data_IF_847905023000
#
_entry.id   IF_847905023000
#
_cell.length_a   1.000
_cell.length_b   1.000
_cell.length_c   1.000
_cell.angle_alpha   90.00
_cell.angle_beta   90.00
_cell.angle_gamma   90.00
#
_symmetry.space_group_name_H-M   'P 1'
#
loop_
_entity.id
_entity.type
_entity.pdbx_description
1 polymer ?
#
# COMPACT_ATOMS: atom_id res chain seq x y z
N UNK A 1 -27.64 -17.73 17.36
CA UNK A 1 -26.51 -16.79 17.84
C UNK A 1 -26.08 -15.30 16.88
N UNK A 2 -25.72 -14.66 16.92
CA UNK A 2 -25.88 -13.51 16.09
C UNK A 2 -24.55 -12.95 15.65
N UNK A 3 -24.25 -13.03 14.49
CA UNK A 3 -22.68 -12.16 14.45
C UNK A 3 -23.17 -10.70 14.48
N UNK A 4 -22.29 -9.80 15.18
CA UNK A 4 -22.51 -8.47 15.88
C UNK A 4 -21.60 -7.86 14.35
N UNK A 5 -22.82 -6.87 14.21
CA UNK A 5 -22.66 -5.39 13.72
C UNK A 5 -21.20 -4.65 14.67
N UNK A 6 -20.76 -3.37 13.47
CA UNK A 6 -19.55 -2.92 14.04
C UNK A 6 -19.66 -2.30 15.54
N UNK A 7 -20.52 -1.57 15.41
CA UNK A 7 -20.81 -1.38 17.45
C UNK A 7 -21.24 -1.81 18.06
N UNK A 8 -22.28 -2.71 18.16
CA UNK A 8 -22.38 -4.27 18.83
C UNK A 8 -20.89 -4.65 19.12
N UNK A 9 -20.21 -4.87 18.33
CA UNK A 9 -18.77 -5.91 18.64
C UNK A 9 -18.26 -5.19 19.61
N UNK A 10 -17.47 -3.51 19.13
CA UNK A 10 -17.03 -2.94 19.72
C UNK A 10 -17.32 -3.24 21.11
N UNK A 11 -18.39 -2.77 21.36
CA UNK A 11 -19.35 -2.66 22.58
C UNK A 11 -19.26 -4.12 23.41
N UNK A 12 -19.27 -5.12 22.80
CA UNK A 12 -19.96 -6.24 23.61
C UNK A 12 -18.20 -6.90 23.58
N UNK A 13 -17.43 -6.54 22.85
CA UNK A 13 -15.95 -7.08 22.99
C UNK A 13 -15.01 -6.14 23.72
N UNK A 14 -15.09 -4.95 23.64
CA UNK A 14 -14.57 -4.25 25.09
C UNK A 14 -15.12 -4.52 26.28
N UNK A 15 -16.01 -4.74 27.08
CA UNK A 15 -16.48 -5.04 27.80
C UNK A 15 -15.98 -6.72 28.45
N UNK A 16 -15.91 -7.55 27.15
CA UNK A 16 -14.97 -8.32 27.56
C UNK A 16 -14.48 -9.01 27.58
N UNK A 17 -13.16 -8.05 26.61
CA UNK A 17 -11.72 -7.98 27.13
C UNK A 17 -11.45 -7.60 28.83
N UNK A 18 -12.29 -6.65 28.95
CA UNK A 18 -11.93 -6.65 30.56
C UNK A 18 -12.62 -6.92 31.48
N UNK A 19 -13.61 -7.95 31.42
CA UNK A 19 -14.01 -9.10 32.27
C UNK A 19 -12.87 -9.62 32.93
N UNK A 20 -13.08 -9.47 34.18
CA UNK A 20 -12.00 -10.49 34.83
C UNK A 20 -11.92 -11.94 34.59
N UNK A 21 -11.54 -12.28 34.39
CA UNK A 21 -11.11 -13.36 34.31
C UNK A 21 -9.88 -13.98 35.42
N UNK A 22 -9.98 -15.53 35.72
CA UNK A 22 -8.67 -16.27 36.55
C UNK A 22 -7.54 -15.63 35.87
N UNK A 23 -6.34 -15.33 36.48
CA UNK A 23 -5.09 -14.65 35.94
C UNK A 23 -4.41 -15.80 34.97
N UNK A 24 -5.26 -17.13 34.89
CA UNK A 24 -4.10 -17.69 34.09
C UNK A 24 -5.03 -17.57 32.89
N UNK A 25 -5.74 -17.10 32.50
CA UNK A 25 -6.88 -17.08 31.15
C UNK A 25 -6.15 -15.71 29.73
N UNK A 26 -5.62 -16.17 28.82
CA UNK A 26 -5.38 -15.15 27.96
C UNK A 26 -6.52 -14.68 26.61
N UNK A 27 -6.17 -13.31 26.20
CA UNK A 27 -7.21 -12.78 24.89
C UNK A 27 -6.29 -13.13 23.61
N UNK A 28 -7.27 -12.41 22.69
CA UNK A 28 -6.55 -12.37 21.57
C UNK A 28 -7.50 -11.75 20.85
N UNK A 29 -7.33 -10.74 19.54
CA UNK A 29 -7.98 -10.50 18.57
C UNK A 29 -7.04 -10.84 17.68
N UNK A 30 -8.10 -11.17 16.44
CA UNK A 30 -7.81 -11.97 14.79
C UNK A 30 -8.51 -11.03 14.10
N UNK A 31 -7.99 -10.60 13.09
CA UNK A 31 -8.23 -9.29 11.98
C UNK A 31 -8.13 -10.36 10.76
N UNK A 32 -9.18 -10.77 10.33
CA UNK A 32 -9.48 -11.54 8.50
C UNK A 32 -9.67 -10.28 7.55
N UNK A 33 -9.15 -10.48 7.15
CA UNK A 33 -9.10 -9.47 5.54
C UNK A 33 -9.55 -9.99 4.19
N UNK A 34 -10.27 -9.91 3.48
CA UNK A 34 -10.57 -10.39 2.70
C UNK A 34 -9.99 -9.65 1.13
N UNK A 35 -9.39 -9.90 0.48
CA UNK A 35 -8.45 -8.53 -0.52
C UNK A 35 -9.23 -8.72 -1.69
N UNK A 36 -9.62 -9.74 -2.05
CA UNK A 36 -10.48 -10.86 -3.67
C UNK A 36 -12.05 -9.89 -3.59
N UNK A 37 -12.14 -9.93 -1.75
CA UNK A 37 -13.79 -9.31 -1.94
C UNK A 37 -13.84 -7.86 -2.69
N UNK A 38 -12.89 -6.81 -2.50
CA UNK A 38 -12.86 -5.86 -3.22
C UNK A 38 -12.86 -6.00 -4.43
N UNK A 39 -12.06 -6.87 -5.24
CA UNK A 39 -12.73 -7.25 -7.00
C UNK A 39 -13.88 -7.58 -7.15
N UNK A 40 -14.30 -8.57 -6.32
CA UNK A 40 -15.81 -8.95 -6.88
C UNK A 40 -16.98 -7.95 -6.55
N UNK A 41 -16.87 -7.07 -5.81
CA UNK A 41 -17.83 -5.88 -5.80
C UNK A 41 -17.71 -5.04 -6.88
N UNK A 42 -17.41 -5.22 -8.20
CA UNK A 42 -17.64 -4.58 -9.17
C UNK A 42 -18.20 -5.29 -10.03
N UNK A 43 -18.08 -7.34 -10.20
CA UNK A 43 -18.52 -7.73 -10.90
C UNK A 43 -20.18 -8.35 -10.61
N UNK A 44 -20.42 -8.79 -9.39
CA UNK A 44 -21.29 -9.47 -8.24
C UNK A 44 -22.05 -8.68 -7.78
N UNK A 45 -21.68 -6.97 -7.56
CA UNK A 45 -22.63 -5.91 -6.78
C UNK A 45 -22.34 -5.99 -5.26
N UNK A 46 -22.46 -4.80 -4.36
CA UNK A 46 -22.29 -4.68 -3.38
C UNK A 46 -23.27 -5.60 -2.45
N UNK A 47 -24.57 -5.74 -2.77
CA UNK A 47 -25.06 -6.40 -1.75
C UNK A 47 -24.34 -8.15 -1.84
N UNK A 48 -24.48 -8.39 -2.73
CA UNK A 48 -23.78 -10.07 -2.91
C UNK A 48 -22.46 -10.26 -2.13
N UNK A 49 -21.95 -9.25 -2.05
CA UNK A 49 -20.40 -9.46 -1.49
C UNK A 49 -20.46 -9.36 0.28
N UNK A 50 -21.41 -8.43 0.72
CA UNK A 50 -22.27 -8.04 2.07
C UNK A 50 -22.59 -9.50 2.27
N UNK A 51 -23.69 -10.20 1.66
CA UNK A 51 -24.08 -11.65 2.33
C UNK A 51 -23.25 -12.55 2.11
N UNK A 52 -22.12 -12.58 1.45
CA UNK A 52 -20.61 -13.47 1.62
C UNK A 52 -20.40 -13.25 2.52
N UNK A 53 -19.91 -11.52 3.43
CA UNK A 53 -19.28 -11.56 4.36
C UNK A 53 -20.28 -11.97 5.71
N UNK A 54 -21.65 -12.11 5.73
CA UNK A 54 -22.38 -12.31 6.69
C UNK A 54 -22.06 -13.92 7.18
N UNK A 55 -22.13 -14.17 5.96
CA UNK A 55 -22.30 -16.03 6.11
C UNK A 55 -21.14 -17.02 6.08
N UNK A 56 -19.75 -15.77 5.79
CA UNK A 56 -18.11 -16.22 6.23
C UNK A 56 -18.68 -16.14 8.12
N UNK A 57 -18.72 -15.14 8.28
CA UNK A 57 -19.03 -14.57 9.59
C UNK A 57 -19.73 -15.93 10.49
N UNK A 58 -21.03 -15.83 10.08
CA UNK A 58 -21.46 -16.75 10.59
C UNK A 58 -20.94 -18.30 10.25
N UNK A 59 -20.30 -18.74 9.32
CA UNK A 59 -19.65 -19.40 9.30
C UNK A 59 -18.60 -19.50 10.48
N UNK A 60 -17.41 -18.91 10.77
CA UNK A 60 -16.73 -18.67 11.84
C UNK A 60 -17.26 -18.62 13.24
N UNK A 61 -18.41 -18.29 13.49
CA UNK A 61 -18.64 -18.17 14.37
C UNK A 61 -19.65 -19.45 14.87
N UNK A 62 -19.98 -20.08 14.21
CA UNK A 62 -19.74 -22.04 14.42
C UNK A 62 -18.77 -22.75 14.84
N UNK A 63 -17.50 -22.00 14.04
CA UNK A 63 -16.71 -22.92 14.06
C UNK A 63 -15.39 -23.06 15.33
N UNK A 64 -15.85 -21.47 15.90
CA UNK A 64 -15.11 -21.09 17.15
C UNK A 64 -15.34 -21.20 18.17
N UNK A 65 -15.18 -21.16 19.64
CA UNK A 65 -16.05 -21.18 20.92
C UNK A 65 -16.96 -20.80 21.33
N UNK A 66 -17.79 -20.99 22.15
CA UNK A 66 -18.77 -20.66 22.54
C UNK A 66 -18.98 -18.72 22.84
N UNK A 67 -17.35 -18.90 23.58
CA UNK A 67 -17.60 -18.01 24.06
C UNK A 67 -16.52 -16.88 23.14
N UNK A 68 -16.21 -17.04 22.53
CA UNK A 68 -15.29 -15.74 21.44
C UNK A 68 -16.23 -14.91 20.85
N UNK A 69 -15.83 -14.15 20.47
CA UNK A 69 -16.65 -12.89 19.45
C UNK A 69 -16.22 -12.46 18.27
N UNK A 70 -17.77 -13.01 17.30
CA UNK A 70 -17.35 -12.67 15.72
C UNK A 70 -18.02 -11.26 15.52
N UNK A 71 -17.55 -10.35 14.85
CA UNK A 71 -17.97 -9.04 14.45
C UNK A 71 -17.48 -8.84 13.14
N UNK A 72 -18.23 -8.21 12.15
CA UNK A 72 -18.23 -7.58 11.00
C UNK A 72 -17.66 -5.87 11.42
N UNK A 73 -16.22 -5.46 11.53
CA UNK A 73 -15.58 -4.90 11.28
C UNK A 73 -15.03 -3.77 10.63
N UNK A 74 -15.81 -3.93 8.94
CA UNK A 74 -15.54 -3.17 7.81
C UNK A 74 -15.73 -3.61 6.60
N UNK A 75 -15.97 -3.19 5.90
CA UNK A 75 -16.41 -4.06 4.25
C UNK A 75 -16.21 -5.32 3.94
N UNK A 76 -14.56 -5.57 4.15
CA UNK A 76 -14.10 -6.74 3.56
C UNK A 76 -12.99 -7.50 4.88
N UNK A 77 -14.04 -6.92 6.56
CA UNK A 77 -12.82 -7.44 7.05
C UNK A 77 -13.70 -8.09 8.37
N UNK A 78 -13.77 -8.99 8.84
CA UNK A 78 -13.82 -9.84 10.42
C UNK A 78 -13.16 -9.36 11.36
N UNK A 79 -13.37 -9.75 12.54
CA UNK A 79 -13.00 -9.38 13.83
C UNK A 79 -13.24 -10.56 14.81
N UNK A 80 -12.15 -11.22 15.32
CA UNK A 80 -12.59 -11.98 16.35
C UNK A 80 -11.89 -11.60 17.80
N UNK A 81 -12.69 -12.00 18.71
CA UNK A 81 -12.08 -11.74 20.28
C UNK A 81 -12.26 -13.17 20.40
N UNK A 82 -10.96 -13.83 20.68
CA UNK A 82 -10.60 -14.80 21.43
C UNK A 82 -10.90 -14.94 22.84
N UNK A 83 -11.41 -15.54 23.55
CA UNK A 83 -11.43 -15.75 24.91
C UNK A 83 -10.99 -16.90 25.74
N UNK A 84 -10.41 -16.88 26.81
CA UNK A 84 -10.35 -18.29 27.62
C UNK A 84 -9.52 -19.70 27.00
N UNK A 85 -8.06 -18.53 26.06
CA UNK A 85 -6.97 -18.98 25.66
C UNK A 85 -5.94 -19.54 26.91
N UNK A 86 -5.50 -20.84 26.97
CA UNK A 86 -4.82 -21.12 27.89
C UNK A 86 -3.15 -20.83 27.44
N UNK A 87 -2.92 -20.88 26.60
CA UNK A 87 -1.47 -20.22 26.16
C UNK A 87 -1.51 -19.48 24.63
N UNK A 88 -0.57 -18.91 24.17
CA UNK A 88 -0.50 -18.00 22.99
C UNK A 88 -0.78 -18.66 21.74
N UNK A 89 -0.15 -19.59 21.81
CA UNK A 89 0.01 -20.71 20.95
C UNK A 89 -1.72 -21.13 20.57
N UNK A 90 -2.60 -21.17 20.96
CA UNK A 90 -4.19 -20.81 21.12
C UNK A 90 -4.96 -20.66 20.10
N UNK A 91 -4.74 -18.98 20.04
CA UNK A 91 -4.58 -18.28 19.61
C UNK A 91 -4.12 -18.49 17.45
N UNK A 92 -3.21 -18.38 18.00
CA UNK A 92 -2.27 -19.45 16.21
C UNK A 92 -2.72 -20.39 15.73
N UNK A 93 -3.36 -21.45 16.53
CA UNK A 93 -3.87 -22.64 16.18
C UNK A 93 -5.63 -21.96 15.54
N UNK A 94 -6.28 -21.14 16.31
CA UNK A 94 -7.26 -20.62 16.22
C UNK A 94 -7.16 -20.13 14.47
N UNK A 95 -6.35 -19.24 14.77
CA UNK A 95 -5.78 -18.82 13.17
C UNK A 95 -5.98 -19.50 11.89
N UNK A 96 -4.94 -20.92 12.33
CA UNK A 96 -4.82 -21.43 11.40
C UNK A 96 -6.55 -22.60 11.16
N UNK A 97 -6.64 -22.63 12.53
CA UNK A 97 -8.49 -23.00 11.75
C UNK A 97 -9.58 -22.48 11.00
N UNK A 98 -9.57 -21.11 11.16
CA UNK A 98 -9.92 -20.10 10.44
C UNK A 98 -9.42 -19.84 9.25
N UNK A 99 -8.35 -20.26 8.50
CA UNK A 99 -7.77 -19.93 7.52
C UNK A 99 -8.26 -21.21 6.48
N UNK A 100 -8.22 -22.77 6.87
CA UNK A 100 -8.78 -24.15 6.47
C UNK A 100 -10.18 -23.76 6.40
N UNK A 101 -10.65 -23.24 6.62
CA UNK A 101 -12.57 -22.97 6.91
C UNK A 101 -12.30 -22.20 5.39
N UNK A 102 -11.84 -21.27 5.42
CA UNK A 102 -11.76 -20.22 4.74
C UNK A 102 -10.90 -20.45 3.56
N UNK A 103 -10.23 -21.33 3.31
CA UNK A 103 -9.89 -22.06 2.42
C UNK A 103 -10.69 -23.14 0.83
N UNK A 104 -11.65 -23.62 1.97
CA UNK A 104 -12.50 -23.96 0.90
C UNK A 104 -13.23 -22.93 0.20
N UNK A 105 -13.68 -23.65 -1.23
CA UNK A 105 -14.27 -22.78 -1.93
C UNK A 105 -15.43 -22.22 -1.46
N UNK A 106 -15.81 -20.81 -1.78
CA UNK A 106 -17.25 -20.58 -1.55
C UNK A 106 -18.32 -20.78 -2.58
N UNK A 107 -19.25 -20.94 -2.91
CA UNK A 107 -20.41 -21.52 -3.52
C UNK A 107 -21.22 -20.57 -3.58
N UNK A 108 -20.68 -19.78 -5.12
CA UNK A 108 -22.06 -19.05 -5.10
C UNK A 108 -22.48 -19.16 -6.93
N UNK A 109 -23.89 -19.30 -6.57
CA UNK A 109 -24.28 -20.06 -7.92
C UNK A 109 -23.65 -21.45 -8.67
N UNK A 110 -22.90 -21.21 -9.75
CA UNK A 110 -22.28 -22.42 -10.49
C UNK A 110 -20.36 -22.10 -10.13
N UNK A 111 -20.39 -20.68 -10.04
CA UNK A 111 -18.92 -20.47 -9.60
C UNK A 111 -18.28 -21.20 -7.98
N UNK A 112 -17.51 -21.64 -7.69
CA UNK A 112 -16.33 -22.03 -6.71
C UNK A 112 -15.71 -20.82 -6.48
N UNK A 113 -15.85 -19.59 -5.37
CA UNK A 113 -15.05 -18.51 -5.29
C UNK A 113 -13.51 -18.82 -4.24
N UNK A 114 -12.62 -18.94 -4.44
CA UNK A 114 -11.32 -18.93 -3.13
C UNK A 114 -11.12 -17.56 -3.07
N UNK A 115 -11.47 -17.27 -1.70
CA UNK A 115 -11.15 -16.03 -0.84
C UNK A 115 -10.10 -15.53 -0.30
N UNK A 116 -8.96 -16.31 -0.31
CA UNK A 116 -8.00 -16.06 0.17
C UNK A 116 -7.72 -15.04 1.26
N UNK A 117 -7.81 -15.27 2.62
CA UNK A 117 -8.01 -14.31 3.28
C UNK A 117 -6.76 -14.00 4.34
N UNK A 118 -6.24 -13.53 4.39
CA UNK A 118 -4.97 -13.14 5.11
C UNK A 118 -5.48 -12.54 6.89
N UNK A 119 -4.92 -13.38 7.70
CA UNK A 119 -5.21 -12.93 9.67
C UNK A 119 -3.79 -12.44 10.15
N UNK A 120 -4.28 -11.30 11.12
CA UNK A 120 -3.38 -10.83 11.37
C UNK A 120 -3.80 -11.14 13.14
N UNK A 121 -2.96 -11.47 13.91
CA UNK A 121 -3.26 -11.88 15.40
C UNK A 121 -2.59 -10.65 16.31
N UNK A 122 -3.40 -10.62 17.71
CA UNK A 122 -2.60 -9.91 18.37
C UNK A 122 -3.08 -10.24 19.93
N UNK A 123 -2.16 -10.76 20.40
CA UNK A 123 -2.35 -10.88 21.70
C UNK A 123 -2.35 -10.20 22.87
N UNK A 124 -2.98 -10.27 23.85
CA UNK A 124 -3.66 -9.67 25.22
C UNK A 124 -2.25 -9.70 25.84
N UNK A 125 -0.86 -9.33 25.66
CA UNK A 125 0.08 -9.35 26.88
C UNK A 125 0.13 -8.47 27.93
N UNK A 126 -1.09 -7.69 28.07
CA UNK A 126 -0.84 -6.68 29.32
C UNK A 126 -2.56 -6.16 29.30
N UNK A 127 -3.07 -6.41 30.17
CA UNK A 127 -4.56 -6.30 30.67
C UNK A 127 -5.21 -4.63 30.55
N UNK A 128 -3.93 -3.80 30.42
CA UNK A 128 -4.21 -2.31 30.25
C UNK A 128 -4.52 -1.99 28.50
N UNK A 129 -4.57 -3.02 28.12
CA UNK A 129 -4.68 -2.68 26.33
C UNK A 129 -5.82 -2.60 26.08
N UNK A 130 -6.36 -1.53 25.48
CA UNK A 130 -8.01 -1.43 25.17
C UNK A 130 -7.25 -2.01 23.57
N UNK A 131 -8.75 -2.50 23.60
CA UNK A 131 -9.64 -3.28 21.76
C UNK A 131 -9.24 -2.48 21.07
N UNK A 132 -9.48 -1.39 21.05
CA UNK A 132 -9.10 -0.61 19.77
C UNK A 132 -7.10 -0.82 19.65
N UNK A 133 -6.79 -0.76 20.54
CA UNK A 133 -5.37 -0.98 20.24
C UNK A 133 -4.96 -2.18 19.95
N UNK A 134 -5.69 -3.40 20.33
CA UNK A 134 -5.78 -4.57 19.85
C UNK A 134 -5.93 -4.75 18.63
N UNK A 135 -7.04 -4.15 17.91
CA UNK A 135 -7.28 -3.97 16.48
C UNK A 135 -6.25 -3.46 15.46
N UNK A 136 -6.06 -2.49 16.36
CA UNK A 136 -4.90 -1.75 15.51
C UNK A 136 -3.93 -2.59 15.24
N UNK A 137 -2.80 -3.11 16.13
CA UNK A 137 -2.38 -3.87 16.59
C UNK A 137 -2.09 -5.59 15.57
N UNK A 138 -3.37 -6.29 15.62
CA UNK A 138 -4.01 -7.41 14.37
C UNK A 138 -3.92 -6.58 12.89
N UNK A 139 -4.42 -5.30 12.79
CA UNK A 139 -4.36 -4.75 11.52
C UNK A 139 -2.86 -4.81 11.15
N UNK A 140 -2.02 -4.29 11.94
CA UNK A 140 -0.49 -3.97 11.46
C UNK A 140 -0.12 -5.38 11.02
N UNK A 141 -0.42 -6.58 11.55
CA UNK A 141 -0.06 -8.07 11.23
C UNK A 141 -0.75 -8.45 10.15
N UNK A 142 -1.65 -7.82 9.90
CA UNK A 142 -2.74 -8.01 8.01
C UNK A 142 -1.58 -7.37 7.45
N UNK A 143 -1.17 -6.31 7.49
CA UNK A 143 -0.54 -5.36 6.74
C UNK A 143 0.87 -6.10 6.29
N UNK A 144 1.59 -6.62 7.20
CA UNK A 144 2.58 -7.55 6.91
C UNK A 144 2.91 -8.90 6.71
N UNK A 145 1.63 -9.68 6.51
CA UNK A 145 1.57 -10.74 5.97
C UNK A 145 1.00 -10.35 4.98
N UNK A 146 0.43 -9.56 4.33
CA UNK A 146 0.12 -9.11 3.22
C UNK A 146 1.83 -8.51 1.86
N UNK A 147 2.82 -8.14 2.74
CA UNK A 147 3.84 -8.21 2.02
C UNK A 147 4.75 -9.21 2.11
N UNK A 148 4.67 -10.33 2.84
CA UNK A 148 5.47 -11.51 3.09
C UNK A 148 4.71 -12.28 2.59
N UNK A 149 3.48 -12.17 1.39
CA UNK A 149 2.25 -12.94 1.12
C UNK A 149 2.27 -14.22 2.12
N UNK A 150 2.00 -14.27 3.51
CA UNK A 150 2.04 -15.03 4.59
C UNK A 150 0.78 -15.08 4.77
N UNK A 151 -0.09 -16.17 5.12
CA UNK A 151 -1.53 -15.96 5.20
C UNK A 151 -2.15 -15.98 6.55
N UNK A 152 -1.07 -15.88 7.38
CA UNK A 152 -1.07 -15.52 9.15
C UNK A 152 -0.23 -15.04 9.54
N UNK A 153 0.27 -13.69 10.07
CA UNK A 153 1.14 -13.43 11.26
C UNK A 153 0.58 -12.51 12.42
N UNK A 154 1.54 -12.66 12.93
CA UNK A 154 1.40 -12.73 14.41
C UNK A 154 2.41 -11.05 14.78
N UNK A 155 1.36 -9.97 15.70
CA UNK A 155 1.73 -8.80 15.54
C UNK A 155 2.89 -9.10 16.63
N UNK A 156 4.35 -8.39 16.57
CA UNK A 156 5.00 -8.04 17.23
C UNK A 156 5.44 -6.50 17.73
N UNK A 157 5.44 -6.12 18.63
CA UNK A 157 5.80 -4.36 19.04
C UNK A 157 7.30 -4.33 18.55
N UNK A 158 8.19 -4.68 18.30
CA UNK A 158 9.21 -4.49 17.93
C UNK A 158 9.48 -4.13 16.21
N UNK A 159 8.64 -5.21 15.72
CA UNK A 159 8.05 -4.61 14.04
C UNK A 159 7.46 -3.79 13.83
N UNK A 160 8.07 -2.77 12.72
CA UNK A 160 7.35 -1.10 12.54
C UNK A 160 6.10 -1.67 11.41
N UNK A 161 5.03 -0.78 11.73
CA UNK A 161 4.13 -0.81 10.82
C UNK A 161 4.27 -0.16 9.26
N UNK A 162 4.12 -1.38 8.36
CA UNK A 162 4.05 -1.02 6.93
C UNK A 162 3.28 0.30 7.02
N UNK A 163 2.32 0.43 7.74
CA UNK A 163 1.31 1.83 7.28
C UNK A 163 1.57 2.76 7.74
N UNK A 164 2.30 2.64 8.81
CA UNK A 164 2.92 4.01 9.71
C UNK A 164 4.47 4.46 8.62
N UNK A 165 5.42 3.58 8.37
CA UNK A 165 6.42 3.91 7.51
C UNK A 165 5.90 4.50 6.10
N UNK A 166 4.74 4.12 5.83
CA UNK A 166 4.50 4.63 4.27
C UNK A 166 3.48 6.16 4.74
N UNK A 167 2.99 6.22 5.77
CA UNK A 167 2.25 7.60 6.34
C UNK A 167 3.89 8.57 6.46
N UNK A 168 4.62 8.14 7.21
CA UNK A 168 5.39 9.70 7.34
C UNK A 168 6.60 9.35 6.10
N UNK A 169 6.50 8.29 5.19
CA UNK A 169 7.26 9.32 3.97
C UNK A 169 6.29 9.61 2.70
N UNK A 170 4.60 9.44 3.09
CA UNK A 170 4.27 10.45 2.22
C UNK A 170 3.99 12.00 3.14
N UNK A 171 4.32 12.16 3.88
CA UNK A 171 4.44 13.58 4.98
C UNK A 171 5.79 13.91 4.36
N UNK A 172 6.87 13.26 4.31
CA UNK A 172 7.99 13.83 4.43
C UNK A 172 8.45 13.90 3.11
N UNK A 173 7.55 13.50 1.65
CA UNK A 173 8.18 13.25 0.64
C UNK A 173 7.92 14.54 -0.03
N UNK A 174 6.21 15.14 0.41
CA UNK A 174 5.52 16.92 0.27
C UNK A 174 6.88 17.72 0.61
N UNK A 175 7.56 17.55 2.11
CA UNK A 175 8.17 18.02 2.43
C UNK A 175 9.79 18.22 1.65
N UNK A 176 10.31 17.24 1.18
CA UNK A 176 11.50 17.14 0.80
C UNK A 176 11.63 17.45 -0.67
N UNK A 177 10.15 17.75 -1.44
CA UNK A 177 9.98 18.31 -2.70
C UNK A 177 10.19 20.06 -2.81
N UNK A 178 10.15 20.41 -1.21
CA UNK A 178 10.00 22.05 -1.25
C UNK A 178 11.60 22.21 -0.72
N UNK A 179 11.51 21.37 0.39
CA UNK A 179 12.73 22.26 1.28
C UNK A 179 14.27 21.30 0.53
N UNK A 180 14.34 20.31 0.02
CA UNK A 180 15.68 20.03 -0.48
C UNK A 180 15.52 18.06 0.41
N UNK A 181 16.30 17.73 0.10
CA UNK A 181 16.89 15.97 0.40
C UNK A 181 16.25 15.01 -0.68
N UNK A 182 15.82 15.21 -1.96
CA UNK A 182 16.11 15.07 -3.21
C UNK A 182 16.96 15.07 -3.96
N UNK A 183 17.58 14.29 -4.85
CA UNK A 183 18.82 14.52 -5.96
C UNK A 183 18.30 13.66 -7.32
N UNK A 184 19.25 13.67 -8.60
CA UNK A 184 18.93 12.93 -9.56
C UNK A 184 20.69 12.53 -9.42
N UNK A 185 20.54 11.01 -9.98
CA UNK A 185 21.43 10.24 -10.14
C UNK A 185 21.18 10.12 -11.70
N UNK A 186 22.73 9.75 -12.16
CA UNK A 186 22.44 10.32 -13.76
C UNK A 186 22.94 8.67 -14.44
N UNK A 187 22.22 8.12 -15.46
CA UNK A 187 22.51 6.62 -15.52
C UNK A 187 23.09 6.89 -17.19
N UNK A 188 24.33 6.80 -17.47
CA UNK A 188 24.96 6.80 -19.18
C UNK A 188 24.03 5.82 -19.96
N UNK A 189 23.79 6.43 -21.17
CA UNK A 189 23.17 6.30 -22.64
C UNK A 189 24.66 5.91 -23.47
N UNK A 190 24.66 4.97 -24.08
CA UNK A 190 25.85 4.64 -24.69
C UNK A 190 25.64 4.26 -25.91
N UNK A 191 26.00 5.48 -27.33
CA UNK A 191 25.94 4.90 -28.46
C UNK A 191 27.09 4.00 -28.85
N UNK A 192 26.01 2.71 -29.49
CA UNK A 192 27.33 1.28 -29.33
C UNK A 192 28.35 1.19 -30.59
N UNK A 193 27.91 2.20 -31.85
CA UNK A 193 28.59 2.59 -32.64
C UNK A 193 30.07 3.11 -32.34
N UNK A 194 29.42 4.28 -31.85
CA UNK A 194 30.76 5.29 -31.53
C UNK A 194 31.41 4.67 -30.09
N UNK A 195 30.61 4.26 -29.56
CA UNK A 195 30.90 4.08 -27.75
C UNK A 195 30.95 5.60 -26.90
N UNK A 196 30.51 6.59 -27.74
CA UNK A 196 30.63 7.78 -26.87
C UNK A 196 29.15 7.61 -26.09
N UNK A 197 28.74 8.70 -24.82
CA UNK A 197 27.88 8.88 -24.35
C UNK A 197 26.91 9.78 -24.99
N UNK A 198 25.64 9.19 -25.59
CA UNK A 198 24.67 10.25 -26.15
C UNK A 198 24.11 10.67 -25.02
N UNK A 199 23.96 10.34 -24.33
CA UNK A 199 22.60 10.30 -23.53
C UNK A 199 22.36 10.03 -21.78
N UNK A 200 21.88 10.42 -21.45
CA UNK A 200 21.84 10.19 -19.24
C UNK A 200 20.48 9.61 -19.43
N UNK A 201 20.28 8.63 -18.87
CA UNK A 201 18.59 8.79 -18.01
C UNK A 201 18.71 9.49 -16.29
N UNK A 202 17.88 10.33 -16.28
CA UNK A 202 17.86 11.29 -14.62
C UNK A 202 16.83 10.21 -13.62
N UNK A 203 17.22 9.93 -12.95
CA UNK A 203 16.94 8.87 -11.97
C UNK A 203 17.11 9.65 -10.69
N UNK A 204 15.48 9.37 -10.03
CA UNK A 204 15.35 10.31 -8.74
C UNK A 204 15.93 9.58 -7.68
N UNK A 205 16.08 10.09 -6.70
CA UNK A 205 16.84 9.73 -5.61
C UNK A 205 16.39 10.68 -4.09
N UNK A 206 16.28 9.41 -3.03
CA UNK A 206 15.78 10.92 -2.15
C UNK A 206 16.69 9.83 -0.80
N UNK A 207 17.34 10.27 -0.17
CA UNK A 207 17.57 10.30 1.15
C UNK A 207 16.92 10.79 2.35
N UNK A 208 16.52 10.07 3.07
CA UNK A 208 15.26 10.39 4.07
C UNK A 208 16.50 10.61 5.27
N UNK A 209 15.89 11.67 6.38
CA UNK A 209 16.48 12.15 7.55
C UNK A 209 16.81 10.90 8.10
N UNK A 210 15.63 10.14 8.34
CA UNK A 210 15.89 8.67 9.53
C UNK A 210 16.00 7.78 8.95
N UNK A 211 15.76 7.71 8.03
CA UNK A 211 15.24 5.97 6.98
C UNK A 211 16.68 5.52 5.97
N UNK A 212 17.51 6.83 5.63
CA UNK A 212 18.90 6.99 4.70
C UNK A 212 17.80 6.61 3.26
N UNK A 213 18.45 5.91 2.72
CA UNK A 213 18.24 6.10 1.05
C UNK A 213 16.90 5.35 0.50
N UNK A 214 16.30 6.09 0.32
CA UNK A 214 14.88 5.29 -0.24
C UNK A 214 14.72 4.66 -1.89
N UNK A 215 14.45 3.62 -1.92
CA UNK A 215 14.14 3.01 -2.91
C UNK A 215 13.20 3.77 -4.20
N UNK A 216 13.93 4.15 -5.24
CA UNK A 216 13.07 4.49 -6.47
C UNK A 216 11.34 4.17 -6.39
N UNK A 217 11.51 3.12 -6.79
CA UNK A 217 9.82 2.39 -7.09
C UNK A 217 9.49 2.36 -5.63
N UNK A 218 9.52 2.59 -4.17
CA UNK A 218 8.65 3.45 -3.06
C UNK A 218 8.46 4.19 -2.86
N UNK A 219 9.57 5.05 -3.60
CA UNK A 219 8.75 6.71 -3.76
C UNK A 219 7.90 6.82 -4.64
N UNK A 220 7.73 6.35 -6.15
CA UNK A 220 6.83 6.42 -6.88
C UNK A 220 5.69 5.69 -6.55
N UNK A 221 5.54 4.62 -5.68
CA UNK A 221 4.25 4.42 -4.96
C UNK A 221 3.85 5.13 -3.93
N UNK A 222 4.26 5.89 -3.48
CA UNK A 222 4.04 6.95 -2.28
C UNK A 222 3.41 8.48 -2.78
N UNK A 223 4.22 8.92 -4.13
CA UNK A 223 3.54 9.82 -4.64
C UNK A 223 2.41 9.53 -5.88
N UNK A 224 2.00 8.31 -6.52
CA UNK A 224 1.13 8.33 -7.49
C UNK A 224 0.00 8.20 -6.76
N UNK A 225 -0.88 8.72 -7.69
CA UNK A 225 -2.69 8.53 -7.09
C UNK A 225 -2.51 9.76 -5.74
N UNK A 226 -1.34 10.51 -5.49
CA UNK A 226 -1.56 11.55 -4.93
C UNK A 226 -1.27 12.79 -5.15
N UNK A 227 -1.74 14.00 -4.99
CA UNK A 227 -0.88 15.42 -5.36
C UNK A 227 0.34 15.66 -5.93
N UNK A 228 1.38 14.74 -4.61
CA UNK A 228 2.46 14.88 -5.04
C UNK A 228 3.22 14.32 -5.87
N UNK A 229 2.33 13.39 -7.09
CA UNK A 229 3.47 12.65 -8.22
C UNK A 229 3.37 13.89 -9.11
N UNK A 230 2.69 14.64 -9.45
CA UNK A 230 2.87 16.13 -9.99
C UNK A 230 3.86 17.15 -10.05
N UNK A 231 4.03 17.33 -8.55
CA UNK A 231 5.12 18.58 -7.81
C UNK A 231 6.24 17.37 -7.83
N UNK A 232 6.32 16.62 -7.78
CA UNK A 232 7.49 15.77 -7.99
C UNK A 232 7.79 15.19 -9.66
N UNK A 233 7.19 15.16 -10.04
CA UNK A 233 7.78 15.28 -12.02
C UNK A 233 8.18 17.01 -12.20
N UNK A 234 7.40 17.77 -11.95
CA UNK A 234 7.85 19.40 -11.88
C UNK A 234 9.20 19.55 -11.59
N UNK A 235 9.51 18.86 -10.43
CA UNK A 235 10.66 19.29 -9.39
C UNK A 235 11.72 18.32 -9.86
N UNK A 236 11.67 17.31 -10.83
CA UNK A 236 12.85 16.13 -11.30
C UNK A 236 13.10 16.63 -12.66
N UNK A 237 11.94 17.03 -13.20
CA UNK A 237 12.41 18.19 -14.48
C UNK A 237 12.89 19.29 -14.72
N UNK A 238 12.82 20.49 -13.98
CA UNK A 238 13.46 21.13 -13.93
C UNK A 238 14.63 21.15 -13.13
N UNK A 239 15.29 19.86 -12.25
CA UNK A 239 15.91 19.87 -11.87
C UNK A 239 17.25 19.24 -12.84
N UNK A 240 16.40 18.28 -13.72
CA UNK A 240 17.21 17.73 -15.22
C UNK A 240 17.47 18.43 -16.22
N UNK A 241 16.70 19.39 -16.09
CA UNK A 241 17.05 20.59 -17.05
C UNK A 241 18.00 21.60 -16.52
N UNK A 242 18.07 22.10 -15.21
CA UNK A 242 19.07 22.79 -14.81
C UNK A 242 20.55 21.68 -15.26
N UNK A 243 20.36 20.72 -14.14
CA UNK A 243 21.78 20.41 -14.42
C UNK A 243 22.38 19.50 -15.83
N UNK A 244 21.42 19.38 -16.87
CA UNK A 244 21.42 19.61 -18.46
C UNK A 244 22.24 20.67 -18.68
N UNK A 245 21.88 22.43 -18.67
CA UNK A 245 22.44 23.14 -19.15
C UNK A 245 23.67 23.57 -18.49
N UNK A 246 24.26 22.90 -17.10
CA UNK A 246 25.07 23.22 -16.38
C UNK A 246 25.98 22.59 -16.88
N UNK A 247 25.73 21.15 -17.48
CA UNK A 247 26.87 20.33 -17.83
C UNK A 247 27.24 21.07 -19.76
N UNK A 248 26.05 21.18 -20.05
CA UNK A 248 26.42 21.75 -21.36
C UNK A 248 28.01 23.11 -21.52
N UNK A 249 27.84 24.05 -20.44
CA UNK A 249 28.04 25.29 -19.86
C UNK A 249 29.54 24.48 -19.45
N UNK A 250 29.88 23.20 -19.29
CA UNK A 250 31.17 22.69 -18.62
C UNK A 250 31.67 22.11 -19.98
N UNK A 251 31.00 21.81 -21.04
CA UNK A 251 31.55 20.83 -22.53
C UNK A 251 30.61 19.77 -23.23
N UNK A 252 29.97 19.56 -21.81
CA UNK A 252 29.43 18.18 -21.68
C UNK A 252 27.88 18.05 -22.57
N UNK A 253 27.80 17.42 -23.96
CA UNK A 253 26.66 17.71 -24.51
C UNK A 253 25.74 16.81 -24.62
N UNK A 254 25.89 15.71 -23.26
CA UNK A 254 25.01 14.95 -23.48
C UNK A 254 23.33 15.11 -22.97
N UNK A 255 22.34 14.43 -23.98
CA UNK A 255 21.05 14.36 -23.71
C UNK A 255 21.01 13.83 -22.45
N UNK A 256 19.80 14.32 -21.92
CA UNK A 256 18.84 14.36 -20.28
C UNK A 256 17.55 13.69 -20.88
N UNK A 257 17.17 11.96 -20.58
CA UNK A 257 16.14 11.19 -20.08
C UNK A 257 15.12 11.60 -19.04
N UNK A 258 14.45 11.54 -18.93
CA UNK A 258 13.10 12.13 -17.83
C UNK A 258 11.92 10.71 -17.92
N UNK A 259 11.98 10.11 -16.43
CA UNK A 259 10.81 9.41 -16.95
C UNK A 259 9.43 10.26 -16.22
N UNK A 260 8.24 10.28 -16.74
CA UNK A 260 7.00 10.84 -16.88
C UNK A 260 5.68 9.87 -16.23
N UNK A 261 4.91 10.23 -15.37
CA UNK A 261 3.95 9.37 -14.90
C UNK A 261 2.79 9.25 -15.95
N UNK A 262 2.28 7.84 -16.25
CA UNK A 262 0.76 8.09 -17.01
C UNK A 262 -0.50 9.57 -16.24
N UNK A 263 0.20 9.81 -15.02
CA UNK A 263 -0.81 10.89 -14.55
C UNK A 263 -0.26 12.21 -15.21
N UNK A 264 0.71 12.11 -15.47
CA UNK A 264 1.23 13.13 -15.92
C UNK A 264 0.79 13.37 -17.51
N UNK A 265 0.54 12.65 -18.02
CA UNK A 265 0.18 13.04 -19.60
C UNK A 265 -1.10 13.43 -19.46
N UNK A 266 -1.97 13.15 -18.76
CA UNK A 266 -3.40 13.54 -18.53
C UNK A 266 -3.52 15.10 -18.21
N UNK A 267 -2.33 15.54 -17.56
CA UNK A 267 -2.28 16.87 -17.61
C UNK A 267 -2.43 18.22 -18.86
N UNK A 268 -3.52 19.22 -19.04
CA UNK A 268 -3.40 19.66 -20.65
C UNK A 268 -2.76 20.75 -20.41
N UNK A 269 -1.90 20.90 -18.92
CA UNK A 269 -0.68 22.01 -19.54
C UNK A 269 0.54 21.24 -19.22
N UNK A 270 0.54 19.88 -19.84
CA UNK A 270 2.09 19.34 -20.17
C UNK A 270 2.90 19.77 -20.96
N UNK A 271 2.30 20.20 -21.94
CA UNK A 271 3.06 20.55 -23.26
C UNK A 271 3.75 22.53 -23.04
N UNK A 272 2.65 22.80 -22.30
CA UNK A 272 3.21 24.03 -22.06
C UNK A 272 3.99 24.26 -21.00
N UNK A 273 4.57 23.15 -19.97
CA UNK A 273 5.31 23.49 -18.69
C UNK A 273 6.73 23.04 -19.74
N UNK A 274 6.62 22.10 -20.38
CA UNK A 274 7.81 21.26 -21.26
C UNK A 274 8.46 22.77 -21.90
N UNK A 275 7.90 23.35 -22.34
CA UNK A 275 7.83 24.55 -23.64
C UNK A 275 8.67 25.59 -22.61
N UNK A 276 8.13 26.15 -21.49
CA UNK A 276 8.29 27.11 -20.99
C UNK A 276 9.59 26.72 -19.71
N UNK A 277 9.77 25.45 -19.42
CA UNK A 277 11.26 24.82 -18.76
C UNK A 277 12.15 25.03 -19.76
N UNK A 278 12.02 24.33 -21.14
CA UNK A 278 13.32 24.07 -21.91
C UNK A 278 13.61 26.11 -21.94
N UNK A 279 12.75 26.62 -22.30
CA UNK A 279 12.77 28.17 -22.44
C UNK A 279 13.96 29.12 -21.27
N UNK A 280 13.14 28.22 -20.18
CA UNK A 280 13.79 28.67 -19.19
C UNK A 280 15.45 28.52 -18.65
N UNK A 281 15.96 27.30 -19.02
CA UNK A 281 16.99 27.00 -18.85
C UNK A 281 18.34 26.79 -19.74
N UNK A 282 17.16 27.38 -21.01
CA UNK A 282 18.20 27.15 -22.57
C UNK A 282 18.57 25.93 -22.52
N UNK A 283 17.70 24.77 -22.80
CA UNK A 283 18.17 23.46 -22.86
C UNK A 283 17.21 23.27 -24.32
N UNK A 284 18.35 22.67 -25.72
CA UNK A 284 17.98 22.49 -26.74
C UNK A 284 16.69 21.69 -26.59
N UNK A 285 15.75 21.24 -27.44
CA UNK A 285 14.57 20.39 -27.33
C UNK A 285 14.78 18.64 -27.82
N UNK A 286 16.02 18.70 -28.65
CA UNK A 286 16.32 17.42 -29.07
C UNK A 286 17.61 16.37 -28.04
N UNK A 287 17.64 17.54 -27.01
CA UNK A 287 18.50 17.00 -26.28
C UNK A 287 17.43 16.23 -24.99
N UNK A 288 16.51 16.77 -25.08
CA UNK A 288 15.55 15.90 -23.97
C UNK A 288 14.85 15.03 -24.73
N UNK A 289 14.54 13.57 -23.92
CA UNK A 289 13.56 12.83 -24.10
C UNK A 289 12.79 12.40 -22.81
N UNK A 290 11.44 12.42 -22.66
CA UNK A 290 10.48 12.08 -22.11
C UNK A 290 10.42 10.76 -22.33
N UNK A 291 10.79 10.09 -21.09
CA UNK A 291 10.37 8.41 -21.41
C UNK A 291 9.04 8.52 -20.21
N UNK A 292 8.23 7.34 -20.89
CA UNK A 292 7.09 6.83 -20.52
C UNK A 292 6.73 5.21 -20.21
N UNK A 293 6.41 4.57 -19.77
CA UNK A 293 5.59 3.11 -19.28
C UNK A 293 4.99 2.33 -20.75
N UNK A 294 5.31 1.17 -20.90
CA UNK A 294 4.25 0.81 -21.63
C UNK A 294 2.60 0.84 -21.31
N UNK A 295 2.70 0.42 -20.13
CA UNK A 295 1.44 0.64 -19.25
C UNK A 295 0.71 1.88 -19.51
N UNK A 296 1.72 2.73 -19.28
CA UNK A 296 1.22 4.48 -19.14
C UNK A 296 0.44 4.82 -20.42
N UNK A 297 1.10 4.41 -21.57
CA UNK A 297 0.76 4.40 -23.18
C UNK A 297 -0.52 3.78 -23.45
N UNK A 298 -0.52 2.39 -22.95
CA UNK A 298 -1.76 1.81 -23.36
C UNK A 298 -3.13 1.85 -22.58
N UNK A 299 -3.04 2.71 -21.46
CA UNK A 299 -3.91 2.84 -20.75
C UNK A 299 -5.26 3.66 -21.28
N UNK A 300 -5.21 4.16 -22.67
CA UNK A 300 -6.01 4.17 -24.01
C UNK A 300 -6.86 5.52 -23.44
N UNK A 301 -6.51 6.66 -22.91
CA UNK A 301 -7.07 7.76 -23.07
C UNK A 301 -7.39 8.68 -24.11
N UNK A 302 -8.34 9.16 -24.32
CA UNK A 302 -8.90 10.34 -25.05
C UNK A 302 -7.74 11.59 -24.78
N UNK A 303 -7.39 11.97 -26.05
CA UNK A 303 -6.06 13.37 -25.67
C UNK A 303 -4.65 12.68 -25.33
N UNK A 304 -4.33 11.19 -25.08
CA UNK A 304 -2.66 10.78 -24.71
C UNK A 304 -1.75 10.89 -26.13
N UNK A 305 -2.70 11.08 -27.36
CA UNK A 305 -2.29 10.52 -28.78
C UNK A 305 -1.80 12.70 -29.21
N UNK A 306 -2.87 13.02 -28.69
CA UNK A 306 -2.61 14.73 -28.85
C UNK A 306 -1.05 15.29 -28.13
N UNK A 307 -0.65 15.00 -26.94
CA UNK A 307 0.21 15.07 -26.10
C UNK A 307 1.76 14.35 -26.69
N UNK A 308 2.09 13.67 -27.43
CA UNK A 308 2.43 12.86 -27.89
C UNK A 308 3.16 13.48 -29.03
#
# INVERSE_FOLDING_TARGET
MTVLAYQSFLKIASQKLHEAHSSNFRKAVLIVNFERLAELDGVLGFTVVDNMLQQIAAQLKSALNPEDLVGITGRYQLCCLLADLLTDAHAMLAAHKIIRILAQPFAFGRRNIILAPRIGVALQNDSSRTLDQLMSNASSAVRRAKLEQDPITLFLAELEDPLLFHIDLWSDLGHAIETGGLYLGYQPQIDIASGKIKSTEALLRWVHPHHGPIRTDKLIQIAEGTALMPKLTLWVFHTALRECAEYRKAGLHAGVSINFSADDLRDPELTELVSQGLALWNVPPGDITIELTETAVMANHSGTLDTL
#
